data_IF_476406796898
#
_entry.id   IF_476406796898
#
_cell.length_a   1.000
_cell.length_b   1.000
_cell.length_c   1.000
_cell.angle_alpha   90.00
_cell.angle_beta   90.00
_cell.angle_gamma   90.00
#
_symmetry.space_group_name_H-M   'P 1'
#
loop_
_entity.id
_entity.type
_entity.pdbx_description
1 polymer ?
#
# COMPACT_ATOMS: atom_id res chain seq x y z
N UNK A 1 13.02 -8.91 -13.52
CA UNK A 1 12.71 -8.37 -12.45
C UNK A 1 11.02 -8.56 -12.31
N UNK A 2 10.49 -9.15 -11.50
CA UNK A 2 9.57 -9.43 -11.60
C UNK A 2 8.21 -8.34 -11.00
N UNK A 3 7.10 -7.80 -11.45
CA UNK A 3 6.33 -6.94 -10.68
C UNK A 3 5.53 -7.73 -9.76
N UNK A 4 5.39 -7.55 -8.55
CA UNK A 4 4.97 -8.13 -7.17
C UNK A 4 3.84 -6.67 -7.11
N UNK A 5 3.32 -5.15 -7.13
CA UNK A 5 2.69 -4.66 -6.69
C UNK A 5 2.68 -3.29 -8.00
N UNK A 6 1.11 -2.57 -8.03
CA UNK A 6 1.03 -1.28 -8.78
C UNK A 6 0.43 -0.24 -7.71
N UNK A 7 1.22 0.85 -8.45
CA UNK A 7 0.94 1.94 -6.92
C UNK A 7 -0.91 2.36 -7.16
N UNK A 8 -1.38 2.48 -6.36
CA UNK A 8 -2.93 2.64 -6.53
C UNK A 8 -3.74 3.57 -6.81
N UNK A 9 -2.43 4.59 -6.75
CA UNK A 9 -3.05 5.90 -7.39
C UNK A 9 -2.43 6.55 -8.81
N UNK A 10 -1.95 5.92 -9.34
CA UNK A 10 -1.03 5.79 -10.89
C UNK A 10 -0.91 4.62 -11.72
N UNK A 11 -0.93 3.85 -11.30
CA UNK A 11 -0.93 2.03 -12.02
C UNK A 11 0.65 2.14 -12.13
N UNK A 12 1.66 3.02 -11.48
CA UNK A 12 2.87 2.74 -11.69
C UNK A 12 3.21 1.19 -11.10
N UNK A 13 4.06 0.03 -12.15
CA UNK A 13 4.20 -1.21 -11.61
C UNK A 13 5.96 -0.92 -10.61
N UNK A 14 5.48 -1.84 -9.79
CA UNK A 14 6.84 -1.79 -8.53
C UNK A 14 7.48 -3.34 -8.67
N UNK A 15 8.54 -3.24 -8.38
CA UNK A 15 9.43 -4.41 -7.90
C UNK A 15 9.58 -4.59 -6.79
N UNK A 16 9.68 -6.08 -6.41
CA UNK A 16 10.47 -6.35 -4.85
C UNK A 16 11.78 -5.06 -4.40
N UNK A 17 12.48 -5.52 -5.02
CA UNK A 17 13.61 -4.48 -5.07
C UNK A 17 13.34 -3.19 -4.49
N UNK A 18 11.92 -2.33 -5.12
CA UNK A 18 11.96 -0.94 -4.49
C UNK A 18 11.33 -1.39 -3.50
N UNK A 19 10.65 -2.01 -2.87
CA UNK A 19 10.29 -2.22 -1.39
C UNK A 19 11.51 -2.19 -0.51
N UNK A 20 12.50 -3.63 -1.01
CA UNK A 20 13.61 -3.59 -0.19
C UNK A 20 14.24 -2.30 0.18
N UNK A 21 14.45 -1.37 -1.22
CA UNK A 21 15.31 -0.39 -0.70
C UNK A 21 14.72 0.84 -0.53
N UNK A 22 13.43 0.72 0.47
CA UNK A 22 12.38 1.96 0.53
C UNK A 22 12.48 2.86 0.03
N UNK A 23 12.12 2.66 -1.02
CA UNK A 23 12.25 3.49 -1.80
C UNK A 23 10.68 3.83 -2.66
N UNK A 24 9.76 2.98 -1.94
CA UNK A 24 8.15 3.05 -1.81
C UNK A 24 7.63 3.08 -0.40
N UNK A 25 6.84 4.06 -0.25
CA UNK A 25 6.55 4.24 1.59
C UNK A 25 4.99 3.06 1.63
N UNK A 26 4.99 2.43 2.30
CA UNK A 26 3.79 1.70 3.00
C UNK A 26 3.15 2.48 3.48
N UNK A 27 1.57 2.13 3.46
CA UNK A 27 0.26 2.63 4.38
C UNK A 27 -0.21 1.38 4.68
N UNK A 28 -0.23 1.13 6.36
CA UNK A 28 -1.10 0.06 6.68
C UNK A 28 -2.14 0.29 7.24
N UNK A 29 -3.32 -0.80 6.88
CA UNK A 29 -4.35 -0.85 7.10
C UNK A 29 -4.78 -1.40 8.21
N UNK A 30 -6.31 -0.92 8.95
CA UNK A 30 -6.72 -1.66 10.09
C UNK A 30 -6.63 -3.20 10.35
N UNK A 31 -7.07 -3.78 8.72
CA UNK A 31 -7.18 -4.91 8.38
C UNK A 31 -5.89 -5.64 8.10
N UNK A 32 -4.47 -5.23 8.49
CA UNK A 32 -3.61 -5.50 8.40
C UNK A 32 -2.98 -5.39 6.72
N UNK A 33 -4.08 -5.34 6.34
CA UNK A 33 -3.18 -4.57 4.53
C UNK A 33 -2.61 -3.85 4.61
N UNK A 34 -1.14 -4.21 3.80
CA UNK A 34 -0.47 -2.97 3.14
C UNK A 34 -0.32 -3.08 1.61
N UNK A 35 -0.68 -1.60 1.60
CA UNK A 35 -0.50 -0.57 0.16
C UNK A 35 0.74 0.01 0.10
N UNK A 36 1.23 -0.21 -1.07
CA UNK A 36 2.55 0.32 -1.24
C UNK A 36 2.44 1.70 -2.92
N UNK A 37 2.89 2.75 -2.07
CA UNK A 37 2.86 4.16 -2.87
C UNK A 37 4.20 4.73 -3.59
N UNK A 38 4.16 4.96 -4.67
CA UNK A 38 5.89 4.82 -5.11
C UNK A 38 5.70 6.67 -4.89
N UNK A 39 7.06 7.26 -4.91
CA UNK A 39 7.60 7.91 -4.62
C UNK A 39 6.93 9.42 -5.11
N UNK A 40 6.89 9.64 -6.16
CA UNK A 40 6.01 10.48 -7.04
C UNK A 40 4.67 10.50 -6.58
N UNK A 41 3.43 9.80 -6.18
CA UNK A 41 2.39 9.91 -5.26
C UNK A 41 2.58 10.28 -3.80
N UNK A 42 3.42 9.69 -3.43
CA UNK A 42 3.50 10.16 -1.78
C UNK A 42 4.28 11.68 -2.14
N UNK A 43 5.18 11.81 -2.56
CA UNK A 43 5.54 13.56 -2.24
C UNK A 43 4.21 14.51 -3.01
N UNK A 44 3.28 13.92 -3.51
CA UNK A 44 2.41 14.87 -3.76
C UNK A 44 1.13 14.33 -2.84
N UNK A 45 0.98 13.87 -1.53
CA UNK A 45 0.00 13.67 -0.82
C UNK A 45 0.86 13.66 0.62
N UNK A 46 2.11 14.17 0.32
CA UNK A 46 3.06 14.44 1.87
C UNK A 46 2.22 15.10 2.89
N UNK A 47 1.75 15.86 2.79
CA UNK A 47 0.48 16.90 3.34
C UNK A 47 -0.67 15.80 4.32
N UNK A 48 -1.02 15.07 3.75
CA UNK A 48 -2.03 14.19 4.22
C UNK A 48 -1.02 12.96 5.82
N UNK A 49 0.17 12.89 5.04
CA UNK A 49 1.22 12.11 5.81
C UNK A 49 1.51 13.24 7.38
N UNK A 50 2.20 14.34 7.14
CA UNK A 50 2.55 15.28 7.92
C UNK A 50 0.83 15.44 8.59
N UNK A 51 0.26 15.65 8.36
CA UNK A 51 -1.06 15.74 9.04
C UNK A 51 -1.74 14.31 10.26
N UNK A 52 -1.20 13.12 9.92
CA UNK A 52 -1.39 12.13 10.45
C UNK A 52 -2.78 11.53 9.66
N UNK A 53 -2.90 11.72 8.64
CA UNK A 53 -4.35 10.99 7.86
C UNK A 53 -3.94 10.18 6.87
N UNK A 54 -4.68 9.32 6.33
CA UNK A 54 -4.63 8.42 5.25
C UNK A 54 -4.82 9.15 3.72
N UNK A 55 -4.08 8.36 3.04
CA UNK A 55 -3.96 8.48 1.60
C UNK A 55 -5.41 7.51 1.34
N UNK A 56 -6.41 8.05 0.35
CA UNK A 56 -7.35 7.74 0.37
C UNK A 56 -7.05 7.20 -1.29
N UNK A 57 -6.56 5.44 -1.31
CA UNK A 57 -6.40 4.70 -2.10
C UNK A 57 -7.60 4.20 -2.28
N UNK A 58 -7.82 3.64 -3.78
CA UNK A 58 -8.93 2.16 -4.15
C UNK A 58 -8.58 1.05 -3.50
N UNK A 59 -9.23 1.00 -2.15
CA UNK A 59 -9.08 -0.25 -1.15
C UNK A 59 -9.31 -1.65 -2.37
N UNK A 60 -8.38 -2.58 -2.56
CA UNK A 60 -8.06 -3.63 -3.22
C UNK A 60 -9.42 -4.53 -1.66
N UNK A 61 -10.29 -5.50 -2.50
CA UNK A 61 -11.64 -5.92 -1.68
C UNK A 61 -10.53 -6.37 -0.51
N UNK A 62 -11.00 -6.64 0.66
CA UNK A 62 -10.62 -6.71 1.90
C UNK A 62 -10.26 -8.53 0.97
N UNK A 63 -9.19 -9.40 1.70
CA UNK A 63 -9.22 -11.12 1.78
C UNK A 63 -9.86 -11.43 2.66
N UNK A 64 -10.81 -12.33 2.67
CA UNK A 64 -11.80 -12.66 3.45
C UNK A 64 -11.49 -14.18 4.27
N UNK A 65 -10.51 -13.29 5.59
CA UNK A 65 -9.87 -14.81 6.33
C UNK A 65 -11.22 -15.43 6.62
N UNK A 66 -11.16 -16.73 6.87
CA UNK A 66 -11.80 -17.67 7.21
C UNK A 66 -11.84 -17.60 8.92
N UNK A 67 -13.14 -17.37 9.50
CA UNK A 67 -13.04 -17.84 10.83
C UNK A 67 -12.54 -18.91 11.22
N UNK A 68 -11.42 -19.68 12.16
CA UNK A 68 -11.08 -21.14 12.62
C UNK A 68 -12.63 -21.08 13.46
N UNK A 69 -13.02 -22.62 12.97
CA UNK A 69 -14.04 -23.66 13.27
C UNK A 69 -13.45 -23.78 14.97
N UNK A 70 -14.77 -23.39 15.65
CA UNK A 70 -15.14 -23.89 16.94
C UNK A 70 -15.30 -25.35 17.32
N UNK A 71 -14.18 -26.25 17.99
CA UNK A 71 -14.27 -27.32 17.93
C UNK A 71 -15.07 -28.10 19.18
#
# INVERSE_FOLDING_TARGET
>A
METTHTCPLCSLAGSADDMAGFTWSSQHEADGTITWICPTCTRAQLWLIEAGLTIATPSAPARTVPLPHAA
#
